data_IF_867228329547
#
_entry.id   IF_867228329547
#
_cell.length_a   1.000
_cell.length_b   1.000
_cell.length_c   1.000
_cell.angle_alpha   90.00
_cell.angle_beta   90.00
_cell.angle_gamma   90.00
#
_symmetry.space_group_name_H-M   'P 1'
#
loop_
_entity.id
_entity.type
_entity.pdbx_description
1 polymer ?
#
# COMPACT_ATOMS: atom_id res chain seq x y z
N UNK A 1 5.91 -8.30 9.08
CA UNK A 1 5.40 -7.26 8.00
C UNK A 1 5.53 -8.16 6.78
N UNK A 2 4.54 -7.87 5.89
CA UNK A 2 4.22 -8.60 4.68
C UNK A 2 4.24 -7.34 3.60
N UNK A 3 4.96 -7.60 2.29
CA UNK A 3 5.72 -7.03 1.56
C UNK A 3 4.80 -7.72 0.06
N UNK A 4 4.06 -6.49 -0.58
CA UNK A 4 3.41 -6.59 -1.25
C UNK A 4 3.62 -6.31 -2.55
N UNK A 5 4.69 -6.29 -3.61
CA UNK A 5 5.35 -5.59 -5.13
C UNK A 5 4.44 -5.43 -6.01
N UNK A 6 3.98 -3.73 -5.89
CA UNK A 6 2.96 -3.64 -7.60
C UNK A 6 4.26 -4.07 -8.18
N UNK A 7 5.00 -3.83 -8.63
CA UNK A 7 5.74 -4.16 -9.97
C UNK A 7 6.08 -5.57 -10.34
N UNK A 8 6.04 -6.49 -9.96
CA UNK A 8 5.88 -7.55 -9.88
C UNK A 8 4.56 -7.97 -10.59
N UNK A 9 3.68 -7.54 -10.53
CA UNK A 9 2.26 -7.62 -11.11
C UNK A 9 1.66 -7.24 -12.41
N UNK A 10 2.53 -6.32 -13.17
CA UNK A 10 2.14 -5.47 -14.16
C UNK A 10 1.36 -4.43 -13.95
N UNK A 11 1.40 -2.92 -14.15
CA UNK A 11 0.23 -2.18 -13.83
C UNK A 11 -1.40 -2.50 -14.54
N UNK A 12 -1.28 -3.16 -15.27
CA UNK A 12 -2.88 -3.01 -16.24
C UNK A 12 -3.85 -3.80 -14.80
N UNK A 13 -2.88 -4.81 -14.39
CA UNK A 13 -3.60 -6.12 -13.46
C UNK A 13 -4.39 -5.61 -12.29
N UNK A 14 -3.89 -4.10 -11.98
CA UNK A 14 -3.92 -3.34 -11.10
C UNK A 14 -5.28 -2.46 -10.92
N UNK A 15 -5.57 -2.28 -12.29
CA UNK A 15 -6.96 -1.70 -12.43
C UNK A 15 -7.65 -2.40 -12.15
N UNK A 16 -8.00 -3.87 -12.13
CA UNK A 16 -9.06 -4.71 -12.04
C UNK A 16 -9.20 -5.19 -10.75
N UNK A 17 -10.43 -4.39 -10.46
CA UNK A 17 -10.80 -4.53 -8.86
C UNK A 17 -10.70 -6.65 -8.55
N UNK A 18 -11.37 -7.38 -9.20
CA UNK A 18 -11.23 -8.68 -8.76
C UNK A 18 -9.80 -8.96 -8.33
N UNK A 19 -9.06 -8.74 -9.59
CA UNK A 19 -7.72 -9.34 -9.49
C UNK A 19 -7.08 -8.38 -8.61
N UNK A 20 -7.24 -7.50 -8.34
CA UNK A 20 -6.67 -7.37 -6.41
C UNK A 20 -7.38 -7.47 -5.45
N UNK A 21 -8.52 -8.02 -5.99
CA UNK A 21 -9.06 -8.62 -4.48
C UNK A 21 -8.35 -10.23 -4.06
N UNK A 22 -8.56 -10.67 -5.10
CA UNK A 22 -7.93 -12.12 -5.63
C UNK A 22 -6.61 -12.28 -4.69
N UNK A 23 -5.78 -11.12 -5.23
CA UNK A 23 -4.37 -11.33 -4.75
C UNK A 23 -4.28 -10.95 -3.17
N UNK A 24 -5.15 -9.86 -2.37
CA UNK A 24 -5.08 -9.67 -1.35
C UNK A 24 -5.68 -10.97 -0.44
N UNK A 25 -6.35 -11.61 -0.91
CA UNK A 25 -7.11 -13.07 -0.64
C UNK A 25 -6.25 -13.78 -0.59
N UNK A 26 -5.04 -14.09 -1.59
CA UNK A 26 -3.80 -14.97 -2.37
C UNK A 26 -3.44 -14.62 -0.70
N UNK A 27 -3.21 -13.42 -0.58
CA UNK A 27 -1.92 -13.16 0.52
C UNK A 27 -2.18 -13.21 2.14
N UNK A 28 -3.30 -14.35 1.91
CA UNK A 28 -3.76 -14.17 3.31
C UNK A 28 -3.71 -12.82 4.57
N UNK A 29 -3.83 -11.58 3.69
CA UNK A 29 -4.25 -10.06 4.67
C UNK A 29 -5.23 -10.61 5.43
N UNK A 30 -4.86 -10.11 7.10
CA UNK A 30 -6.04 -10.75 7.86
C UNK A 30 -6.10 -8.87 8.50
N UNK A 31 -7.00 -8.90 9.47
CA UNK A 31 -7.16 -7.57 10.27
C UNK A 31 -6.30 -7.77 11.24
N UNK A 32 -5.51 -6.60 11.37
CA UNK A 32 -4.38 -6.19 12.46
C UNK A 32 -2.85 -6.66 11.43
N UNK A 33 -2.79 -6.86 10.35
CA UNK A 33 -1.52 -7.11 9.55
C UNK A 33 -1.23 -5.73 9.17
N UNK A 34 -0.02 -5.97 9.17
CA UNK A 34 1.08 -4.38 8.28
C UNK A 34 1.52 -5.13 6.98
N UNK A 35 1.44 -4.23 6.23
CA UNK A 35 1.69 -4.78 4.98
C UNK A 35 2.79 -3.18 4.24
N UNK A 36 3.77 -3.80 3.83
CA UNK A 36 4.23 -2.37 2.72
C UNK A 36 4.04 -2.68 1.62
N UNK A 37 3.74 -1.97 1.03
CA UNK A 37 3.34 -1.37 -0.11
C UNK A 37 4.31 -0.38 -0.91
N UNK A 38 5.01 -0.76 -2.57
CA UNK A 38 5.51 -0.02 -2.61
C UNK A 38 4.99 0.18 -4.20
N UNK A 39 4.55 1.71 -4.32
CA UNK A 39 4.32 1.93 -5.81
C UNK A 39 2.62 1.88 -5.97
N UNK A 40 2.27 2.76 -4.94
CA UNK A 40 0.54 2.37 -4.31
C UNK A 40 -0.18 2.92 -5.83
N UNK A 41 0.23 4.37 -6.47
CA UNK A 41 -0.20 4.61 -7.87
C UNK A 41 -1.39 5.34 -7.48
N UNK A 42 -2.65 4.23 -8.08
CA UNK A 42 -4.19 4.77 -8.22
C UNK A 42 -4.77 4.57 -6.30
N UNK A 43 -4.10 3.10 -5.85
CA UNK A 43 -4.32 3.35 -4.63
C UNK A 43 -5.44 2.20 -4.41
N UNK A 44 -5.68 1.08 -5.73
CA UNK A 44 -6.89 -0.02 -5.86
C UNK A 44 -6.27 -0.84 -5.17
N UNK A 45 -4.63 -1.35 -5.07
CA UNK A 45 -4.64 -2.02 -3.79
C UNK A 45 -4.66 -1.75 -2.46
N UNK A 46 -3.94 -0.81 -2.27
CA UNK A 46 -3.82 0.30 -1.12
C UNK A 46 -5.85 0.02 -0.88
N UNK A 47 -6.34 0.51 -1.16
CA UNK A 47 -7.81 0.66 -0.75
C UNK A 47 -8.15 -0.77 -0.66
N UNK A 48 -8.08 -1.91 -0.88
CA UNK A 48 -8.89 -3.51 -0.96
C UNK A 48 -7.85 -3.93 0.99
N UNK A 49 -6.38 -3.45 0.77
CA UNK A 49 -5.83 -3.95 2.10
C UNK A 49 -6.24 -3.03 2.94
N UNK A 50 -6.61 -2.02 2.74
CA UNK A 50 -7.32 -1.51 4.26
C UNK A 50 -8.82 -2.08 4.28
N UNK A 51 -9.17 -2.01 3.34
CA UNK A 51 -10.70 -2.68 3.54
C UNK A 51 -10.68 -3.99 4.03
N UNK A 52 -9.73 -4.80 4.22
CA UNK A 52 -9.45 -6.00 5.05
C UNK A 52 -9.08 -5.62 6.15
N UNK A 53 -9.24 -4.50 6.74
CA UNK A 53 -8.37 -4.09 8.07
C UNK A 53 -6.92 -4.20 8.27
N UNK A 54 -5.64 -4.20 7.37
CA UNK A 54 -4.53 -3.93 6.90
C UNK A 54 -4.32 -2.44 7.46
N UNK A 55 -3.35 -2.49 8.31
CA UNK A 55 -2.30 -1.42 8.83
C UNK A 55 -1.62 -1.34 7.15
N UNK A 56 -1.09 0.24 6.49
CA UNK A 56 -0.51 -0.06 5.13
C UNK A 56 0.61 0.96 5.19
N UNK A 57 1.26 0.70 4.48
CA UNK A 57 2.83 1.56 4.73
C UNK A 57 3.11 1.54 3.20
N UNK A 58 2.69 2.96 2.22
CA UNK A 58 2.68 2.77 0.89
C UNK A 58 4.21 3.61 0.82
N UNK A 59 4.85 3.34 0.03
CA UNK A 59 6.05 4.03 -0.38
C UNK A 59 5.47 4.21 -2.07
N UNK A 60 5.76 5.71 -1.92
CA UNK A 60 5.46 6.08 -3.55
C UNK A 60 6.69 7.11 -4.02
N UNK A 61 6.77 6.88 -5.62
CA UNK A 61 8.28 8.01 -5.52
C UNK A 61 7.95 8.76 -6.59
N UNK A 62 6.78 8.54 -6.86
CA UNK A 62 5.84 9.57 -8.37
C UNK A 62 5.25 11.14 -7.61
N UNK A 63 6.32 12.11 -7.51
CA UNK A 63 5.41 13.63 -6.81
C UNK A 63 4.18 13.45 -7.17
N UNK A 64 3.64 13.15 -8.33
CA UNK A 64 2.19 13.54 -9.04
C UNK A 64 1.30 12.87 -7.90
N UNK A 65 1.60 11.28 -7.79
CA UNK A 65 0.52 10.41 -6.86
C UNK A 65 0.66 10.93 -5.61
N UNK A 66 0.95 11.80 -4.90
CA UNK A 66 1.65 11.95 -3.22
C UNK A 66 0.16 12.65 -2.98
N UNK A 67 -0.36 13.80 -3.38
CA UNK A 67 -1.62 14.33 -3.63
C UNK A 67 -2.59 13.50 -3.75
N UNK A 68 -2.66 13.13 -4.60
CA UNK A 68 -4.32 11.87 -4.97
C UNK A 68 -4.24 11.47 -3.93
N UNK A 69 -3.15 10.74 -3.28
CA UNK A 69 -3.49 9.80 -2.51
C UNK A 69 -3.66 10.06 -1.15
N UNK A 70 -3.09 11.46 -0.48
CA UNK A 70 -3.34 12.02 0.74
C UNK A 70 -4.54 12.08 0.80
N UNK A 71 -5.27 12.80 -0.51
CA UNK A 71 -6.67 13.32 -0.40
C UNK A 71 -7.87 11.75 -0.44
N UNK A 72 -7.54 11.42 -1.38
CA UNK A 72 -7.93 9.64 -1.31
C UNK A 72 -8.14 8.77 -0.16
N UNK A 73 -7.12 8.92 1.00
CA UNK A 73 -6.92 7.85 1.92
C UNK A 73 -6.48 9.48 3.20
N UNK A 74 -7.37 10.08 3.22
CA UNK A 74 -7.09 11.39 4.11
C UNK A 74 -7.83 10.60 5.42
N UNK A 75 -8.73 9.96 5.68
CA UNK A 75 -9.20 9.49 6.58
C UNK A 75 -8.20 8.08 7.34
N UNK A 76 -8.16 7.38 6.49
CA UNK A 76 -7.23 6.22 6.44
C UNK A 76 -5.76 6.92 7.54
N UNK A 77 -5.18 7.83 6.90
CA UNK A 77 -3.98 8.46 7.35
C UNK A 77 -4.08 9.37 8.34
N UNK A 78 -4.77 10.07 8.74
CA UNK A 78 -5.27 10.37 10.27
C UNK A 78 -5.86 9.26 10.87
N UNK A 79 -6.01 8.07 10.70
CA UNK A 79 -6.22 7.22 11.82
C UNK A 79 -5.25 6.46 12.40
N UNK A 80 -4.03 6.58 11.29
CA UNK A 80 -3.12 6.01 11.32
C UNK A 80 -3.25 4.41 10.55
N UNK A 81 -4.18 4.08 9.84
CA UNK A 81 -4.24 2.90 9.25
C UNK A 81 -3.19 2.54 8.16
N UNK A 82 -3.21 4.18 7.49
CA UNK A 82 -2.21 4.10 6.06
C UNK A 82 -1.25 5.34 6.36
N UNK A 83 0.02 4.82 6.17
CA UNK A 83 1.14 5.44 6.14
C UNK A 83 2.11 5.67 5.10
N UNK A 84 1.76 7.25 4.28
CA UNK A 84 2.03 7.16 2.97
C UNK A 84 3.66 7.89 3.21
N UNK A 85 3.99 7.43 2.32
CA UNK A 85 6.15 8.02 2.11
C UNK A 85 6.17 8.36 1.03
N UNK A 86 6.78 9.60 0.95
CA UNK A 86 7.31 10.08 -0.73
C UNK A 86 8.51 9.60 -1.03
N UNK A 87 8.92 8.45 -1.18
CA UNK A 87 10.46 7.93 -1.16
C UNK A 87 10.44 6.90 -2.68
N UNK A 88 11.71 6.54 -2.62
CA UNK A 88 11.84 4.98 -3.78
C UNK A 88 11.99 3.81 -2.29
N UNK A 89 11.15 2.83 -2.74
CA UNK A 89 11.55 1.73 -1.63
C UNK A 89 12.99 1.12 -2.10
N UNK A 90 13.32 1.48 -3.23
CA UNK A 90 14.89 0.59 -3.14
C UNK A 90 15.58 1.39 -2.12
N UNK A 91 15.23 2.48 -1.98
CA UNK A 91 16.75 3.62 -0.96
C UNK A 91 15.93 2.78 0.67
N UNK A 92 15.26 2.48 0.90
CA UNK A 92 15.01 1.91 2.78
C UNK A 92 15.63 0.78 2.92
N UNK A 93 16.02 1.11 3.96
CA UNK A 93 16.39 -0.15 4.68
C UNK A 93 15.34 -1.14 5.65
N UNK A 94 15.27 -1.80 5.65
CA UNK A 94 14.49 -2.84 5.95
C UNK A 94 13.92 -2.37 7.86
N UNK A 95 15.30 -1.76 7.95
CA UNK A 95 15.55 -1.51 9.61
C UNK A 95 15.03 -0.16 9.84
N UNK A 96 14.81 0.62 8.56
CA UNK A 96 14.22 1.99 8.86
C UNK A 96 12.61 2.11 8.61
N UNK A 97 11.83 0.36 8.14
CA UNK A 97 10.54 0.53 8.35
C UNK A 97 9.81 -0.32 9.35
N UNK A 98 10.90 -0.68 10.01
CA UNK A 98 10.86 -1.34 11.25
C UNK A 98 9.90 -0.39 12.25
N UNK A 99 10.45 0.70 12.19
CA UNK A 99 9.70 1.93 13.22
C UNK A 99 8.09 2.07 13.07
N UNK A 100 7.56 1.74 12.01
CA UNK A 100 6.04 1.75 11.59
C UNK A 100 5.37 0.22 12.14
N UNK A 101 5.78 -0.78 12.55
CA UNK A 101 5.46 -1.78 13.11
C UNK A 101 4.35 -1.58 14.41
#
# INVERSE_FOLDING_TARGET
MNFIAKKSLGQNFLHAPQVVSAMVHAAEVVAGDTILEAGPGKGVLTEKLLAAGAKVIAVEKDDRAIPFLSEKFKEDIEKGNLILLHADILEYDPGQLAQYK
#
